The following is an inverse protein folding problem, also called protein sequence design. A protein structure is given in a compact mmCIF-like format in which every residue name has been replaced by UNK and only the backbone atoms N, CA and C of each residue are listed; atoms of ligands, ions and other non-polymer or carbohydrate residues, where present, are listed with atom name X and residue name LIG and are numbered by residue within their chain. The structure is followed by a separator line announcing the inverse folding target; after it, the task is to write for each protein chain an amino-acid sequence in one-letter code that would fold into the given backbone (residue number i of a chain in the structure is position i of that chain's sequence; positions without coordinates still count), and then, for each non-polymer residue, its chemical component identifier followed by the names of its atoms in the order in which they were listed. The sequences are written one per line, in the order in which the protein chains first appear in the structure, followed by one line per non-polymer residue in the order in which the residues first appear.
data_IF_070825617214
#
_entry.id   IF_070825617214
#
_cell.length_a   1.000
_cell.length_b   1.000
_cell.length_c   1.000
_cell.angle_alpha   90.00
_cell.angle_beta   90.00
_cell.angle_gamma   90.00
#
_symmetry.space_group_name_H-M   'P 1'
#
loop_
_entity.id
_entity.type
_entity.pdbx_description
1 polymer ?
#
# COMPACT_ATOMS: atom_id res chain seq x y z
N UNK A 1 5.97 4.03 -16.40
CA UNK A 1 6.54 4.28 -14.84
C UNK A 1 6.47 2.77 -14.92
N UNK A 2 7.93 2.45 -14.78
CA UNK A 2 8.50 0.90 -13.76
C UNK A 2 9.39 1.15 -12.44
N UNK A 3 8.50 0.47 -11.63
CA UNK A 3 9.22 0.65 -10.37
C UNK A 3 10.21 -0.51 -9.68
N UNK A 4 11.54 -0.50 -9.80
CA UNK A 4 12.60 -1.36 -9.24
C UNK A 4 11.76 -2.30 -7.88
N UNK A 5 11.45 -3.03 -8.46
CA UNK A 5 10.97 -4.51 -7.02
C UNK A 5 12.44 -5.38 -7.27
N UNK A 6 12.20 -5.62 -5.66
CA UNK A 6 13.05 -6.94 -5.09
C UNK A 6 12.44 -7.96 -5.94
N UNK A 7 13.72 -9.24 -6.07
CA UNK A 7 13.36 -10.05 -7.31
C UNK A 7 12.19 -11.24 -6.53
N UNK A 8 11.87 -10.96 -5.06
CA UNK A 8 11.20 -12.06 -4.25
C UNK A 8 10.28 -10.82 -4.11
N UNK A 9 9.80 -10.06 -4.83
CA UNK A 9 8.71 -8.66 -4.82
C UNK A 9 7.40 -8.50 -6.16
N UNK A 10 6.28 -8.99 -5.98
CA UNK A 10 5.60 -8.63 -7.00
C UNK A 10 4.78 -7.31 -6.68
N UNK A 11 4.27 -6.58 -7.71
CA UNK A 11 3.26 -5.17 -7.28
C UNK A 11 2.40 -5.77 -8.72
N UNK A 12 1.01 -5.68 -8.58
CA UNK A 12 -0.08 -5.67 -9.11
C UNK A 12 -0.67 -3.81 -9.22
N UNK A 13 -1.03 -3.83 -10.57
CA UNK A 13 -2.17 -2.43 -10.34
C UNK A 13 -3.39 -2.89 -10.56
N UNK A 14 -4.41 -2.37 -10.35
CA UNK A 14 -5.65 -2.48 -10.09
C UNK A 14 -6.66 -1.19 -10.39
N UNK A 15 -7.44 -1.07 -11.62
CA UNK A 15 -7.92 0.40 -11.52
C UNK A 15 -9.56 -0.35 -10.61
N UNK A 16 -9.47 1.29 -9.54
CA UNK A 16 -10.87 1.23 -8.97
C UNK A 16 -11.95 2.11 -9.73
N UNK A 17 -11.31 3.49 -10.50
CA UNK A 17 -12.72 4.29 -10.29
C UNK A 17 -11.60 4.62 -11.93
N UNK A 18 -12.31 5.65 -12.53
CA UNK A 18 -11.29 6.50 -13.83
C UNK A 18 -10.48 7.32 -13.06
N UNK A 19 -10.52 7.40 -12.35
CA UNK A 19 -9.41 8.50 -11.61
C UNK A 19 -9.01 7.78 -10.46
N UNK A 20 -8.60 6.39 -9.64
CA UNK A 20 -8.23 5.82 -8.36
C UNK A 20 -7.52 4.18 -8.98
N UNK A 21 -6.53 3.89 -8.57
CA UNK A 21 -5.77 2.58 -8.71
C UNK A 21 -5.21 2.32 -7.22
N UNK A 22 -5.40 0.25 -7.22
CA UNK A 22 -4.75 0.04 -6.24
C UNK A 22 -3.07 -0.87 -6.88
N UNK A 23 -2.33 -0.50 -6.05
CA UNK A 23 -1.41 -1.43 -6.34
C UNK A 23 -1.40 -2.26 -5.24
N UNK A 24 -1.16 -3.85 -5.38
CA UNK A 24 -0.86 -4.63 -4.36
C UNK A 24 0.45 -5.24 -4.52
N UNK A 25 1.31 -4.94 -3.50
CA UNK A 25 2.59 -5.84 -3.19
C UNK A 25 2.50 -7.22 -2.76
N UNK A 26 2.80 -8.17 -3.18
CA UNK A 26 3.35 -9.53 -2.48
C UNK A 26 4.60 -9.68 -2.54
N UNK A 27 5.26 -10.20 -1.54
CA UNK A 27 6.42 -11.11 -1.58
C UNK A 27 6.35 -12.37 -1.54
N UNK A 28 7.17 -13.46 -2.22
CA UNK A 28 7.05 -14.82 -2.83
C UNK A 28 6.95 -15.34 -1.41
N UNK A 29 7.46 -15.69 -0.45
CA UNK A 29 7.45 -15.93 0.86
C UNK A 29 6.44 -15.39 2.09
N UNK A 30 6.48 -14.30 1.94
CA UNK A 30 5.81 -13.88 3.49
C UNK A 30 3.87 -13.36 3.02
N UNK A 31 3.77 -13.50 1.67
CA UNK A 31 2.40 -13.00 0.89
C UNK A 31 2.34 -11.89 0.72
N UNK A 32 0.92 -11.32 0.70
CA UNK A 32 0.60 -10.16 0.51
C UNK A 32 1.40 -9.04 1.48
N UNK A 33 2.11 -7.97 1.03
CA UNK A 33 3.14 -7.23 1.67
C UNK A 33 2.08 -5.99 2.50
N UNK A 34 1.35 -5.54 1.61
CA UNK A 34 0.38 -4.65 1.60
C UNK A 34 -0.38 -3.92 0.32
N UNK A 35 -1.10 -2.94 0.33
CA UNK A 35 -1.45 -2.07 -0.87
C UNK A 35 -1.11 -0.51 -0.30
N UNK A 36 -1.03 0.14 -1.91
CA UNK A 36 -1.05 1.20 -2.18
C UNK A 36 -2.43 1.86 -2.89
N UNK A 37 -3.38 2.83 -2.24
CA UNK A 37 -4.39 3.47 -2.87
C UNK A 37 -4.11 4.72 -3.52
N UNK A 38 -4.00 5.24 -4.57
CA UNK A 38 -3.46 5.99 -4.99
C UNK A 38 -5.11 6.78 -5.62
N UNK A 39 -5.34 7.93 -5.79
CA UNK A 39 -6.55 8.68 -5.96
C UNK A 39 -6.13 10.35 -6.54
N UNK A 40 -6.14 10.24 -7.50
CA UNK A 40 -6.53 11.59 -8.41
C UNK A 40 -7.61 12.34 -7.61
N UNK A 41 -7.67 13.72 -6.78
CA UNK A 41 -8.68 14.59 -6.76
C UNK A 41 -8.93 15.71 -7.94
N UNK A 42 -9.93 15.84 -7.83
CA UNK A 42 -10.43 16.66 -9.34
C UNK A 42 -9.63 18.36 -9.17
N UNK A 43 -9.11 18.26 -7.98
CA UNK A 43 -8.43 19.69 -7.54
C UNK A 43 -7.07 19.95 -8.40
N UNK A 44 -6.74 18.59 -9.20
CA UNK A 44 -5.44 18.22 -9.78
C UNK A 44 -4.11 17.59 -8.54
N UNK A 45 -4.53 17.84 -7.34
CA UNK A 45 -3.96 16.82 -6.53
C UNK A 45 -3.96 15.31 -6.46
N UNK A 46 -2.85 14.51 -5.86
CA UNK A 46 -2.86 12.92 -6.04
C UNK A 46 -2.72 12.54 -4.52
N UNK A 47 -3.77 12.25 -3.63
CA UNK A 47 -3.07 11.25 -2.55
C UNK A 47 -3.70 9.66 -2.89
N UNK A 48 -2.26 9.62 -2.05
CA UNK A 48 -1.10 8.52 -1.64
C UNK A 48 -1.58 7.64 -0.36
N UNK A 49 -2.68 6.29 0.00
CA UNK A 49 -2.82 5.63 1.18
C UNK A 49 -2.37 4.48 0.88
N UNK A 50 -1.13 4.47 1.88
CA UNK A 50 -0.39 2.99 2.38
C UNK A 50 -1.30 2.40 3.38
N UNK A 51 -1.38 0.55 3.35
CA UNK A 51 -1.65 0.05 3.90
C UNK A 51 -1.08 -1.09 4.10
N UNK A 52 -0.41 -1.15 5.35
CA UNK A 52 0.01 -3.11 5.35
C UNK A 52 -1.04 -3.95 5.92
N UNK A 53 -0.22 -5.16 5.40
CA UNK A 53 -1.29 -6.02 5.29
C UNK A 53 -0.78 -7.03 7.03
N UNK A 54 -1.65 -6.85 7.41
CA UNK A 54 -2.30 -7.84 8.60
C UNK A 54 -2.09 -6.74 9.83
N UNK A 55 -2.10 -6.79 11.05
CA UNK A 55 -2.37 -6.52 12.25
C UNK A 55 -1.31 -5.50 12.98
N UNK A 56 -1.66 -4.25 13.35
CA UNK A 56 -0.38 -3.62 14.09
C UNK A 56 0.15 -4.66 15.47
N UNK A 57 1.46 -4.73 15.49
CA UNK A 57 2.09 -5.41 17.28
C UNK A 57 2.14 -6.84 16.54
N UNK A 58 1.93 -7.30 15.66
CA UNK A 58 2.00 -8.69 15.20
C UNK A 58 3.54 -8.57 14.48
N UNK A 59 4.51 -9.35 14.78
CA UNK A 59 5.99 -9.78 13.95
C UNK A 59 5.75 -10.10 12.85
N UNK A 60 5.02 -10.80 12.12
CA UNK A 60 4.87 -10.94 10.76
C UNK A 60 4.70 -9.93 10.00
N UNK A 61 3.43 -8.76 10.55
CA UNK A 61 3.10 -7.70 10.10
C UNK A 61 4.44 -6.80 10.45
N UNK A 62 5.16 -6.23 10.96
CA UNK A 62 6.66 -5.59 11.23
C UNK A 62 7.49 -5.86 10.24
N UNK A 63 7.79 -7.06 9.96
CA UNK A 63 8.50 -8.03 8.90
C UNK A 63 8.04 -7.55 7.73
N UNK A 64 6.43 -7.67 7.21
CA UNK A 64 6.00 -7.35 6.08
C UNK A 64 6.14 -5.45 6.02
N UNK A 65 5.85 -4.72 6.52
CA UNK A 65 6.35 -3.25 6.91
C UNK A 65 7.39 -2.79 6.19
N UNK A 66 8.62 -3.59 6.96
CA UNK A 66 9.81 -3.11 6.59
C UNK A 66 10.42 -3.50 5.12
N UNK A 67 9.52 -4.02 4.44
CA UNK A 67 10.14 -4.40 3.23
C UNK A 67 9.30 -3.68 2.58
N UNK A 68 7.54 -3.71 3.00
CA UNK A 68 6.90 -2.86 2.15
C UNK A 68 6.69 -0.87 2.03
N UNK A 69 7.12 -0.27 3.51
CA UNK A 69 7.32 1.17 3.19
C UNK A 69 8.37 1.54 2.93
N UNK A 70 8.83 1.14 2.51
CA UNK A 70 10.38 1.32 1.41
C UNK A 70 9.96 1.48 -0.01
N UNK A 71 9.42 0.42 -0.17
CA UNK A 71 8.55 0.23 -2.10
C UNK A 71 7.66 1.60 -1.93
N UNK A 72 6.73 1.17 -0.83
CA UNK A 72 5.53 2.74 -1.20
C UNK A 72 5.96 3.80 -1.11
N UNK A 73 7.38 4.33 -0.49
CA UNK A 73 7.75 5.71 -0.42
C UNK A 73 8.29 5.90 -1.63
N UNK A 74 9.25 5.01 -2.09
CA UNK A 74 9.97 5.22 -3.61
C UNK A 74 8.70 5.68 -4.61
N UNK A 75 7.67 4.56 -4.62
CA UNK A 75 6.23 4.93 -5.49
C UNK A 75 5.75 6.08 -5.53
N UNK A 76 5.99 6.69 -4.30
CA UNK A 76 5.03 8.49 -3.73
C UNK A 76 6.11 9.36 -4.52
N UNK A 77 7.56 8.98 -4.57
CA UNK A 77 8.54 9.99 -4.68
C UNK A 77 9.05 10.14 -6.11
N UNK A 78 8.94 8.76 -7.03
CA UNK A 78 8.46 9.08 -8.47
C UNK A 78 7.60 9.11 -8.93
N UNK A 79 6.14 9.45 -8.53
CA UNK A 79 5.17 10.42 -8.84
C UNK A 79 4.92 11.54 -8.41
N UNK A 80 6.09 12.13 -7.57
CA UNK A 80 5.84 13.43 -6.38
C UNK A 80 5.07 13.78 -5.99
N UNK A 81 4.43 12.62 -5.49
CA UNK A 81 3.51 12.79 -4.06
C UNK A 81 3.68 12.35 -2.71
N UNK A 82 2.81 13.06 -1.87
CA UNK A 82 3.17 12.81 -0.45
C UNK A 82 2.89 11.58 -0.46
N UNK A 83 3.48 10.79 0.62
CA UNK A 83 2.65 8.95 0.77
C UNK A 83 2.05 9.00 2.33
N UNK A 84 0.74 9.17 2.76
CA UNK A 84 0.56 8.63 3.73
C UNK A 84 0.87 7.52 4.41
N UNK A 85 0.82 6.76 5.34
CA UNK A 85 1.12 5.13 5.54
C UNK A 85 -0.31 4.96 6.52
N UNK A 86 -1.19 5.00 6.84
CA UNK A 86 -2.40 4.16 7.50
C UNK A 86 -1.73 2.92 8.54
N UNK A 87 -2.38 3.06 9.55
CA UNK A 87 -1.97 2.40 10.57
C UNK A 87 -3.14 1.06 9.84
N UNK A 88 -3.13 -0.25 9.91
CA UNK A 88 -3.91 -1.15 9.49
C UNK A 88 -4.95 -1.16 10.53
N UNK A 89 -6.40 -1.36 10.17
CA UNK A 89 -7.74 -1.72 11.04
C UNK A 89 -7.38 -2.64 12.12
N UNK A 90 -6.88 -2.43 13.11
CA UNK A 90 -6.76 -3.00 14.36
C UNK A 90 -8.02 -3.03 14.90
N UNK A 91 -8.90 -3.79 14.63
CA UNK A 91 -10.59 -3.77 14.74
C UNK A 91 -11.37 -2.72 14.90
N UNK A 92 -11.94 -2.54 13.23
CA UNK A 92 -13.39 -2.12 12.93
C UNK A 92 -14.01 -2.74 13.32
N UNK A 93 -14.54 -4.44 13.91
CA UNK A 93 -15.65 -4.85 13.91
C UNK A 93 -16.92 -4.18 14.22
N UNK A 94 -17.85 -4.36 13.33
CA UNK A 94 -18.88 -3.35 13.28
C UNK A 94 -20.11 -3.70 14.44
N UNK A 95 -19.57 -3.21 15.39
CA UNK A 95 -20.79 -3.37 16.29
C UNK A 95 -22.31 -3.42 15.53
N UNK A 96 -22.79 -4.74 15.34
CA UNK A 96 -24.29 -5.46 14.71
C UNK A 96 -24.48 -6.43 15.87
N UNK A 97 -25.28 -6.03 16.75
CA UNK A 97 -26.51 -6.65 17.45
C UNK A 97 -26.55 -6.63 18.62
#
# INVERSE_FOLDING_TARGET
MAIELPPNVTAQRKPISATSYEYIFRHSELGQLGRVLLSVCTSGTSRLTCLVHGNPGEKLTEQRRAIFEPLAKKLAEQMRLTATFLKGPGDAQPALA
#
